data_IF_655895661138
#
_entry.id   IF_655895661138
#
_cell.length_a   1.000
_cell.length_b   1.000
_cell.length_c   1.000
_cell.angle_alpha   90.00
_cell.angle_beta   90.00
_cell.angle_gamma   90.00
#
_symmetry.space_group_name_H-M   'P 1'
#
loop_
_entity.id
_entity.type
_entity.pdbx_description
1 polymer ?
#
# COMPACT_ATOMS: atom_id res chain seq x y z
N UNK A 1 -4.78 -3.70 18.06
CA UNK A 1 -3.50 -3.68 18.49
C UNK A 1 -1.96 -2.78 18.02
N UNK A 2 -1.59 -1.93 19.04
CA UNK A 2 -0.91 -1.16 18.62
C UNK A 2 0.49 -2.12 18.15
N UNK A 3 1.64 -2.30 17.30
CA UNK A 3 2.64 -2.65 17.01
C UNK A 3 3.31 -1.90 17.52
N UNK A 4 4.23 -1.91 18.66
CA UNK A 4 4.76 -1.36 18.99
C UNK A 4 6.07 -1.50 17.94
N UNK A 5 6.72 -0.02 17.92
CA UNK A 5 7.50 0.12 16.68
C UNK A 5 8.82 -0.77 16.95
N UNK A 6 9.12 -1.71 15.80
CA UNK A 6 9.71 -2.63 15.52
C UNK A 6 10.90 -2.61 15.03
N UNK A 7 12.26 -1.89 15.66
CA UNK A 7 13.27 -1.41 14.76
C UNK A 7 14.01 -2.51 13.55
N UNK A 8 14.09 -4.03 13.98
CA UNK A 8 14.24 -4.76 12.95
C UNK A 8 12.80 -4.98 11.78
N UNK A 9 11.87 -4.57 12.04
CA UNK A 9 10.95 -4.87 10.56
C UNK A 9 11.71 -3.42 9.34
N UNK A 10 12.23 -2.59 9.94
CA UNK A 10 12.41 -1.66 9.31
C UNK A 10 14.43 -1.64 8.37
N UNK A 11 14.97 -3.03 8.61
CA UNK A 11 15.39 -3.63 8.34
C UNK A 11 16.03 -4.96 7.15
N UNK A 12 14.99 -5.40 7.73
CA UNK A 12 14.90 -6.89 7.56
C UNK A 12 13.66 -6.83 6.12
N UNK A 13 13.37 -8.04 5.48
CA UNK A 13 12.43 -8.44 4.65
C UNK A 13 11.05 -8.80 5.28
N UNK A 14 9.59 -8.22 4.83
CA UNK A 14 8.63 -8.59 5.80
C UNK A 14 7.72 -9.33 4.97
N UNK A 15 6.99 -10.16 5.08
CA UNK A 15 5.71 -10.14 4.40
C UNK A 15 4.76 -9.98 4.89
N UNK A 16 4.31 -8.92 3.84
CA UNK A 16 3.15 -7.83 4.00
C UNK A 16 1.71 -8.11 3.65
N UNK A 17 1.36 -9.17 2.79
CA UNK A 17 0.35 -9.39 1.88
C UNK A 17 0.44 -10.82 0.95
N UNK A 18 -0.81 -11.49 0.48
CA UNK A 18 -0.53 -12.32 -0.62
C UNK A 18 -1.03 -11.62 -1.84
N UNK A 19 -0.30 -11.63 -2.92
CA UNK A 19 -1.15 -11.40 -4.31
C UNK A 19 -2.45 -11.73 -4.47
N UNK A 20 -3.23 -12.69 -4.00
CA UNK A 20 -4.66 -12.78 -3.78
C UNK A 20 -5.33 -12.11 -3.35
N UNK A 21 -5.04 -11.26 -2.72
CA UNK A 21 -5.99 -10.41 -1.59
C UNK A 21 -5.85 -9.15 -2.74
N UNK A 22 -5.21 -8.94 -3.62
CA UNK A 22 -5.64 -7.93 -4.87
C UNK A 22 -6.07 -8.51 -6.08
N UNK A 23 -6.71 -9.85 -6.05
CA UNK A 23 -7.62 -10.57 -7.19
C UNK A 23 -8.97 -9.86 -6.56
N UNK A 24 -9.54 -8.96 -7.64
CA UNK A 24 -11.07 -8.05 -7.36
C UNK A 24 -11.47 -6.66 -7.78
N UNK A 25 -12.62 -6.67 -7.86
CA UNK A 25 -13.04 -4.89 -8.57
C UNK A 25 -11.91 -3.45 -8.05
N UNK A 26 -11.17 -4.13 -6.79
CA UNK A 26 -10.54 -2.93 -5.95
C UNK A 26 -9.07 -3.50 -5.59
N UNK A 27 -7.94 -3.69 -6.74
CA UNK A 27 -6.76 -4.71 -6.50
C UNK A 27 -6.34 -3.24 -5.59
N UNK A 28 -6.24 -3.00 -4.96
CA UNK A 28 -6.17 -2.11 -3.63
C UNK A 28 -5.94 -2.51 -2.22
N UNK A 29 -5.37 -2.07 -1.67
CA UNK A 29 -5.29 -2.56 0.31
C UNK A 29 -4.31 -1.85 0.79
N UNK A 30 -4.84 -1.25 2.36
CA UNK A 30 -3.91 -0.64 3.24
C UNK A 30 -2.70 -1.75 3.45
N UNK A 31 -1.40 -1.17 3.75
CA UNK A 31 -0.58 -2.15 4.71
C UNK A 31 -0.16 -1.47 6.16
N UNK A 32 0.08 -1.74 7.11
CA UNK A 32 0.32 -1.44 8.28
C UNK A 32 1.87 -1.80 8.73
N UNK A 33 2.94 -1.03 8.50
CA UNK A 33 4.30 -1.13 9.11
C UNK A 33 4.72 -0.72 10.19
N UNK A 34 4.53 -1.38 11.44
CA UNK A 34 4.86 -0.54 12.55
C UNK A 34 3.91 0.83 12.66
N UNK A 35 4.74 1.96 12.48
CA UNK A 35 4.13 3.49 12.53
C UNK A 35 3.73 3.74 11.04
N UNK A 36 4.45 2.80 10.01
CA UNK A 36 4.46 3.74 8.26
C UNK A 36 3.10 2.95 7.55
N UNK A 37 2.53 3.97 7.23
CA UNK A 37 1.52 3.67 5.75
C UNK A 37 1.34 3.36 4.61
N UNK A 38 1.59 2.13 3.70
CA UNK A 38 1.17 2.30 2.86
C UNK A 38 -0.14 2.06 1.87
N UNK A 39 0.00 1.69 0.51
CA UNK A 39 -1.06 0.58 -0.27
C UNK A 39 -0.26 -0.28 -0.93
N UNK A 40 -0.60 -0.88 -0.92
CA UNK A 40 -0.10 -2.22 -2.19
C UNK A 40 -1.54 -2.49 -2.96
N UNK A 41 -0.90 -2.26 -4.07
CA UNK A 41 -1.94 -2.19 -5.52
C UNK A 41 -1.23 -3.27 -6.32
N UNK A 42 -2.13 -3.51 -7.16
CA UNK A 42 -1.95 -3.73 -8.92
C UNK A 42 -2.34 -3.34 -9.45
N UNK A 43 -1.56 -2.64 -10.22
CA UNK A 43 -1.87 -1.67 -11.50
C UNK A 43 -2.79 -2.90 -12.85
N UNK A 44 -3.36 -2.12 -13.77
CA UNK A 44 -3.72 -2.44 -15.08
C UNK A 44 -3.01 -2.99 -15.91
N UNK A 45 -1.49 -2.96 -16.02
CA UNK A 45 -0.89 -4.18 -16.58
C UNK A 45 -0.80 -5.58 -15.86
N UNK A 46 -1.08 -5.83 -14.21
CA UNK A 46 -0.91 -6.83 -13.40
C UNK A 46 0.29 -6.24 -12.97
N UNK A 47 1.08 -5.43 -12.90
CA UNK A 47 2.06 -5.07 -11.85
C UNK A 47 1.63 -4.60 -10.32
N UNK A 48 3.23 -5.16 -9.52
CA UNK A 48 2.67 -4.75 -7.99
C UNK A 48 3.11 -3.23 -7.48
N UNK A 49 2.56 -2.80 -6.92
CA UNK A 49 3.17 -1.63 -6.47
C UNK A 49 2.85 -0.84 -5.09
N UNK A 50 3.48 -0.86 -4.49
CA UNK A 50 3.83 -0.25 -2.65
C UNK A 50 3.91 0.81 -2.96
N UNK A 51 3.27 2.16 -2.45
CA UNK A 51 3.39 3.19 -2.46
C UNK A 51 3.10 4.29 -0.43
N UNK A 52 3.47 5.00 -0.36
CA UNK A 52 2.91 6.04 1.06
C UNK A 52 1.68 5.80 0.91
N UNK A 53 0.21 6.00 2.23
CA UNK A 53 -0.98 6.10 2.21
C UNK A 53 -0.97 7.48 2.07
N UNK A 54 -0.20 8.57 2.13
CA UNK A 54 -0.97 9.81 1.94
C UNK A 54 -0.55 10.44 0.82
N UNK A 55 -1.14 11.31 0.34
CA UNK A 55 -0.81 12.04 -1.51
C UNK A 55 0.36 12.97 -1.07
N UNK A 56 1.16 13.27 -1.35
CA UNK A 56 2.53 13.69 -1.40
C UNK A 56 2.09 15.55 -1.45
N UNK A 57 1.01 15.70 -2.21
CA UNK A 57 0.67 16.78 -2.47
C UNK A 57 -0.01 17.50 -1.04
N UNK A 58 -1.24 16.54 -0.40
CA UNK A 58 -1.86 17.59 0.54
C UNK A 58 -2.27 16.47 1.37
N UNK A 59 -1.87 15.59 1.61
CA UNK A 59 -1.94 14.50 2.25
C UNK A 59 -3.26 13.32 2.80
N UNK A 60 -4.27 13.52 1.58
CA UNK A 60 -5.41 12.70 0.83
C UNK A 60 -4.98 11.47 1.13
N UNK A 61 -5.72 10.95 1.62
CA UNK A 61 -5.90 9.06 2.09
C UNK A 61 -6.10 8.57 0.92
N UNK A 62 -4.52 8.22 -0.27
CA UNK A 62 -4.36 7.31 -1.36
C UNK A 62 -5.59 6.01 -1.15
N UNK A 63 -5.80 5.57 -0.23
CA UNK A 63 -6.91 4.37 -0.52
C UNK A 63 -8.18 4.47 -1.32
N UNK A 64 -8.72 6.22 -1.14
CA UNK A 64 -9.82 6.67 -1.52
C UNK A 64 -8.99 6.88 -2.86
N UNK A 65 -7.73 6.85 -3.60
CA UNK A 65 -7.37 7.31 -4.94
C UNK A 65 -8.12 6.05 -6.48
N UNK A 66 -7.77 6.60 -7.41
CA UNK A 66 -8.76 5.70 -8.36
C UNK A 66 -6.95 4.83 -9.11
N UNK A 67 -7.30 3.31 -9.35
CA UNK A 67 -6.49 3.19 -10.27
C UNK A 67 -6.18 3.37 -11.71
N UNK A 68 -5.06 4.28 -12.17
CA UNK A 68 -5.10 4.72 -12.96
C UNK A 68 -3.72 5.04 -14.10
N UNK A 69 -3.74 5.24 -14.59
CA UNK A 69 -2.01 5.15 -15.82
C UNK A 69 -0.85 4.38 -15.28
N UNK A 70 -1.00 2.72 -14.63
CA UNK A 70 -0.33 2.25 -14.37
C UNK A 70 -0.19 2.52 -12.60
N UNK A 71 -0.72 3.35 -12.18
CA UNK A 71 -0.74 3.64 -10.50
C UNK A 71 -1.61 4.04 -10.03
N UNK A 72 -1.48 4.80 -9.04
CA UNK A 72 -3.05 5.57 -8.12
C UNK A 72 -2.96 6.99 -8.23
N UNK A 73 -3.64 7.96 -8.97
CA UNK A 73 -4.09 9.03 -8.63
C UNK A 73 -5.34 9.37 -8.03
N UNK A 74 -4.70 10.64 -6.88
CA UNK A 74 -5.20 11.10 -5.77
C UNK A 74 -6.56 11.54 -6.41
#
# INVERSE_FOLDING_TARGET
>A
MIMEHDPLQEKNWVEISRSSNLEGSRALVPIALGKNQYILFRDDEGYLGLIGRNCPHRGADLCYGRLEDNGIRC
#
